data_IF_552337249225
#
_entry.id   IF_552337249225
#
_cell.length_a   1.000
_cell.length_b   1.000
_cell.length_c   1.000
_cell.angle_alpha   90.00
_cell.angle_beta   90.00
_cell.angle_gamma   90.00
#
_symmetry.space_group_name_H-M   'P 1'
#
loop_
_entity.id
_entity.type
_entity.pdbx_description
1 polymer ?
#
# COMPACT_ATOMS: atom_id res chain seq x y z
N UNK A 1 -17.87 -21.18 -14.34
CA UNK A 1 -15.95 -20.90 -13.24
C UNK A 1 -15.61 -19.55 -12.61
N UNK A 2 -14.54 -19.61 -11.71
CA UNK A 2 -14.62 -18.59 -10.87
C UNK A 2 -13.74 -17.64 -11.44
N UNK A 3 -13.12 -17.60 -12.67
CA UNK A 3 -12.95 -16.51 -13.77
C UNK A 3 -13.69 -16.10 -14.18
N UNK A 4 -15.08 -16.01 -14.65
CA UNK A 4 -16.09 -15.63 -15.25
C UNK A 4 -16.10 -14.14 -14.44
N UNK A 5 -16.46 -14.01 -13.17
CA UNK A 5 -17.15 -12.92 -12.09
C UNK A 5 -15.37 -11.77 -13.12
N UNK A 6 -14.23 -12.17 -12.97
CA UNK A 6 -13.51 -11.46 -13.05
C UNK A 6 -12.98 -10.59 -14.62
N UNK A 7 -13.15 -11.91 -15.59
CA UNK A 7 -13.69 -11.83 -17.03
C UNK A 7 -14.26 -10.66 -17.30
N UNK A 8 -15.71 -10.63 -16.85
CA UNK A 8 -16.80 -9.99 -16.58
C UNK A 8 -16.54 -8.50 -16.64
N UNK A 9 -15.64 -8.17 -15.07
CA UNK A 9 -15.06 -7.04 -14.28
C UNK A 9 -13.91 -6.54 -15.54
N UNK A 10 -13.01 -7.25 -15.87
CA UNK A 10 -11.95 -6.78 -16.94
C UNK A 10 -12.67 -6.11 -17.65
N UNK A 11 -13.42 -6.62 -18.81
CA UNK A 11 -14.65 -5.78 -20.06
C UNK A 11 -14.78 -4.36 -19.36
N UNK A 12 -15.13 -4.19 -18.65
CA UNK A 12 -15.48 -3.17 -18.30
C UNK A 12 -14.17 -1.55 -18.54
N UNK A 13 -14.84 -0.86 -19.19
CA UNK A 13 -13.72 0.08 -20.56
C UNK A 13 -12.70 0.68 -19.25
N UNK A 14 -13.01 1.11 -17.66
CA UNK A 14 -12.55 2.13 -16.74
C UNK A 14 -11.83 1.02 -15.60
N UNK A 15 -12.19 -0.42 -16.38
CA UNK A 15 -10.91 -1.40 -14.98
C UNK A 15 -9.74 -1.25 -15.13
N UNK A 16 -8.78 -1.19 -14.44
CA UNK A 16 -7.44 -0.88 -14.25
C UNK A 16 -6.91 -2.77 -13.67
N UNK A 17 -6.80 -2.96 -12.48
CA UNK A 17 -6.26 -3.91 -11.73
C UNK A 17 -7.58 -4.73 -11.06
N UNK A 18 -7.53 -6.09 -11.00
CA UNK A 18 -8.08 -6.56 -9.90
C UNK A 18 -7.39 -6.95 -8.94
N UNK A 19 -7.32 -7.55 -7.20
CA UNK A 19 -6.57 -8.08 -6.74
C UNK A 19 -7.75 -8.28 -5.61
N UNK A 20 -7.05 -8.95 -4.61
CA UNK A 20 -7.76 -9.23 -3.38
C UNK A 20 -7.23 -8.31 -1.95
N UNK A 21 -6.07 -7.99 -1.93
CA UNK A 21 -6.23 -7.08 -0.60
C UNK A 21 -5.71 -6.12 -1.53
N UNK A 22 -5.96 -4.48 -0.49
CA UNK A 22 -5.54 -3.05 -1.10
C UNK A 22 -6.00 -1.95 -0.15
N UNK A 23 -5.58 -0.83 -0.66
CA UNK A 23 -6.15 0.16 0.27
C UNK A 23 -6.99 1.59 -0.44
N UNK A 24 -7.82 1.82 -0.31
CA UNK A 24 -8.24 3.60 -0.55
C UNK A 24 -7.42 4.44 -0.17
N UNK A 25 -6.47 4.59 0.27
CA UNK A 25 -5.34 5.76 0.74
C UNK A 25 -4.23 5.00 0.46
N UNK A 26 -3.06 6.00 -0.02
CA UNK A 26 -2.00 5.43 0.18
C UNK A 26 -0.98 7.08 0.87
N UNK A 27 -0.81 6.72 1.96
CA UNK A 27 0.07 7.95 2.78
C UNK A 27 1.17 8.71 2.15
N UNK A 28 1.69 9.72 2.03
CA UNK A 28 2.85 10.41 1.66
C UNK A 28 3.99 9.81 2.26
N UNK A 29 4.07 9.60 3.73
CA UNK A 29 5.08 8.84 4.27
C UNK A 29 5.77 7.59 3.76
N UNK A 30 6.46 6.95 4.66
CA UNK A 30 6.87 5.54 3.92
C UNK A 30 6.19 4.99 4.44
N UNK A 31 5.33 3.77 3.62
CA UNK A 31 4.04 2.78 4.11
C UNK A 31 4.23 2.04 3.11
N UNK A 32 3.39 0.98 3.55
CA UNK A 32 3.18 -0.27 2.83
C UNK A 32 1.82 0.31 2.62
N UNK A 33 0.79 -0.93 1.39
CA UNK A 33 -0.56 -0.78 1.76
C UNK A 33 -1.58 -0.71 2.87
N UNK A 34 -1.23 -1.56 3.45
CA UNK A 34 -2.10 -2.08 4.57
C UNK A 34 -1.89 -1.04 6.17
N UNK A 35 -0.94 -0.41 6.05
CA UNK A 35 -0.50 0.32 7.45
C UNK A 35 -1.81 1.34 7.91
N UNK A 36 -3.04 1.36 7.09
CA UNK A 36 -4.29 2.38 7.80
C UNK A 36 -5.66 1.30 7.52
N UNK A 37 -5.83 0.07 8.65
CA UNK A 37 -6.21 -1.01 8.43
C UNK A 37 -8.24 -0.58 7.79
N UNK A 38 -8.49 0.58 9.09
CA UNK A 38 -9.86 1.17 7.98
C UNK A 38 -9.86 1.62 6.59
N UNK A 39 -8.86 1.53 6.34
CA UNK A 39 -9.11 2.37 4.89
C UNK A 39 -8.49 0.99 3.70
N UNK A 40 -8.87 -0.52 4.53
CA UNK A 40 -8.12 -1.35 3.73
C UNK A 40 -9.21 -2.18 3.19
N UNK A 41 -9.37 -2.60 2.45
CA UNK A 41 -10.15 -3.67 1.66
C UNK A 41 -9.56 -4.86 1.40
N UNK A 42 -10.16 -5.75 2.07
CA UNK A 42 -9.26 -7.39 2.12
C UNK A 42 -10.44 -8.50 2.09
N UNK A 43 -10.12 -9.37 0.97
CA UNK A 43 -11.03 -10.39 0.94
C UNK A 43 -10.36 -11.82 0.33
N UNK A 44 -9.77 -12.61 1.32
CA UNK A 44 -8.87 -13.84 0.90
C UNK A 44 -8.48 -14.36 2.05
N UNK A 45 -8.42 -15.94 2.02
CA UNK A 45 -7.52 -16.53 2.83
C UNK A 45 -6.46 -17.00 3.20
N UNK A 46 -5.99 -16.36 4.22
CA UNK A 46 -4.50 -15.98 4.77
C UNK A 46 -3.85 -17.76 5.59
N UNK A 47 -3.01 -18.67 4.85
CA UNK A 47 -2.25 -19.84 5.81
C UNK A 47 -1.23 -19.19 6.13
N UNK A 48 -0.99 -19.74 7.35
CA UNK A 48 0.35 -19.64 8.07
C UNK A 48 0.63 -20.86 8.66
N UNK A 49 1.73 -22.36 8.14
CA UNK A 49 2.08 -23.02 8.69
C UNK A 49 0.23 -23.77 8.56
N UNK A 50 -0.06 -24.79 9.70
CA UNK A 50 -1.01 -25.27 9.19
C UNK A 50 -2.44 -24.50 10.00
N UNK A 51 -2.22 -23.34 9.89
CA UNK A 51 -3.81 -22.46 9.80
C UNK A 51 -4.05 -21.73 9.13
N UNK A 52 -5.41 -21.91 8.60
CA UNK A 52 -6.04 -20.69 7.56
C UNK A 52 -7.11 -19.92 7.84
N UNK A 53 -7.30 -19.18 7.70
CA UNK A 53 -8.05 -17.79 8.39
C UNK A 53 -8.29 -16.85 7.47
N UNK A 54 -9.90 -16.32 7.68
CA UNK A 54 -10.68 -15.56 6.58
C UNK A 54 -10.33 -14.08 6.71
N UNK A 55 -9.29 -13.81 6.11
CA UNK A 55 -9.34 -12.29 5.92
C UNK A 55 -10.28 -11.25 5.30
N UNK A 56 -10.80 -10.08 6.09
CA UNK A 56 -11.86 -9.58 5.83
C UNK A 56 -12.11 -8.16 6.26
N UNK A 57 -12.28 -6.99 5.70
CA UNK A 57 -12.30 -5.45 5.95
C UNK A 57 -12.78 -4.84 4.91
N UNK A 58 -13.82 -4.16 5.43
CA UNK A 58 -14.30 -2.76 4.39
C UNK A 58 -14.97 -3.89 3.64
N UNK A 59 -15.77 -5.05 3.89
CA UNK A 59 -16.50 -5.56 2.15
C UNK A 59 -17.82 -5.62 2.59
N UNK A 60 -19.04 -5.37 1.89
CA UNK A 60 -20.69 -5.31 1.72
C UNK A 60 -21.09 -6.87 0.25
N UNK A 61 -21.42 -7.59 1.14
CA UNK A 61 -22.30 -8.71 -0.57
C UNK A 61 -22.70 -8.00 -1.69
N UNK A 62 -23.35 -6.93 -1.02
CA UNK A 62 -23.82 -6.32 -2.08
C UNK A 62 -23.39 -5.76 -3.60
N UNK A 63 -22.06 -5.56 -3.20
CA UNK A 63 -20.82 -5.22 -4.60
C UNK A 63 -19.95 -5.91 -4.65
N UNK A 64 -20.15 -6.99 -5.67
CA UNK A 64 -18.27 -8.35 -5.37
C UNK A 64 -16.99 -7.24 -5.43
N UNK A 65 -17.08 -5.86 -6.26
CA UNK A 65 -15.75 -5.29 -6.59
C UNK A 65 -15.67 -3.94 -5.59
N UNK A 66 -14.70 -3.51 -4.83
CA UNK A 66 -14.84 -2.31 -4.38
C UNK A 66 -13.43 -1.72 -4.34
N UNK A 67 -13.70 -0.69 -5.27
CA UNK A 67 -12.76 0.74 -5.53
C UNK A 67 -11.32 0.74 -3.99
N UNK A 68 -10.42 0.58 -4.85
CA UNK A 68 -9.35 0.78 -4.14
C UNK A 68 -8.16 1.63 -5.15
N UNK A 69 -7.02 2.32 -4.22
CA UNK A 69 -5.86 3.18 -4.79
C UNK A 69 -4.87 1.96 -5.07
N UNK A 70 -4.14 1.18 -4.22
CA UNK A 70 -3.41 0.22 -4.31
C UNK A 70 -3.97 -1.01 -4.17
N UNK A 71 -2.95 -2.13 -4.69
CA UNK A 71 -3.30 -3.36 -4.53
C UNK A 71 -1.61 -4.16 -4.16
N UNK A 72 -1.99 -5.51 -3.11
CA UNK A 72 -0.96 -6.38 -2.57
C UNK A 72 -0.93 -7.30 -4.02
N UNK A 73 0.16 -7.42 -4.38
CA UNK A 73 1.42 -8.13 -5.71
C UNK A 73 0.64 -9.72 -5.60
N UNK A 74 0.22 -10.28 -4.40
CA UNK A 74 0.08 -11.51 -4.34
C UNK A 74 -0.78 -12.37 -5.04
N UNK A 75 -1.64 -11.60 -5.97
CA UNK A 75 -2.47 -11.97 -7.32
C UNK A 75 -3.09 -10.52 -7.48
N UNK A 76 -3.01 -10.38 -8.65
CA UNK A 76 -3.44 -9.47 -9.87
C UNK A 76 -3.90 -9.69 -11.05
N UNK A 77 -5.66 -9.58 -11.32
CA UNK A 77 -5.56 -9.74 -12.64
C UNK A 77 -5.60 -8.07 -13.62
N UNK A 78 -5.15 -8.38 -14.57
CA UNK A 78 -5.08 -6.89 -15.43
C UNK A 78 -5.13 -7.25 -16.96
N UNK A 79 -5.99 -6.30 -17.54
CA UNK A 79 -5.80 -6.37 -19.32
C UNK A 79 -4.26 -6.54 -19.83
N UNK A 80 -4.27 -7.02 -21.07
CA UNK A 80 -2.59 -6.56 -22.10
C UNK A 80 -2.40 -5.00 -22.10
N UNK A 81 -3.89 -4.74 -22.56
CA UNK A 81 -3.57 -3.18 -23.23
C UNK A 81 -3.11 -2.26 -22.34
N UNK A 82 -3.77 -2.53 -20.77
CA UNK A 82 -3.38 -1.50 -19.44
C UNK A 82 -1.97 -1.82 -18.67
N UNK A 83 -1.46 -3.06 -18.86
CA UNK A 83 -0.09 -3.37 -18.54
C UNK A 83 0.64 -2.87 -19.60
N UNK A 84 0.63 -2.97 -20.27
CA UNK A 84 1.08 -2.49 -22.29
C UNK A 84 1.57 -0.59 -21.95
N UNK A 85 0.06 -0.22 -21.47
CA UNK A 85 0.30 1.27 -20.84
C UNK A 85 1.10 1.74 -19.40
N UNK A 86 0.93 0.82 -18.85
CA UNK A 86 1.49 0.99 -17.40
C UNK A 86 2.39 -0.14 -17.12
N UNK A 87 3.77 -0.40 -17.87
CA UNK A 87 4.83 -1.38 -17.27
C UNK A 87 5.18 -1.46 -16.16
N UNK A 88 5.69 -2.37 -15.32
CA UNK A 88 6.36 -2.23 -14.48
C UNK A 88 7.59 -1.54 -14.33
N UNK A 89 8.17 -0.54 -13.40
CA UNK A 89 9.20 0.08 -13.17
C UNK A 89 10.38 -0.90 -12.97
N UNK A 90 10.81 -1.45 -13.67
CA UNK A 90 12.21 -2.30 -13.29
C UNK A 90 13.46 -1.48 -13.72
N UNK A 91 13.63 -0.40 -13.93
CA UNK A 91 14.62 0.69 -13.53
C UNK A 91 14.86 1.23 -12.30
N UNK A 92 13.75 1.53 -11.50
CA UNK A 92 13.55 2.17 -10.32
C UNK A 92 13.33 0.91 -9.58
N UNK A 93 12.26 0.18 -9.84
CA UNK A 93 12.48 -1.16 -8.19
C UNK A 93 12.90 -2.50 -9.27
N UNK A 94 14.25 -3.02 -8.58
CA UNK A 94 14.54 -3.98 -9.30
C UNK A 94 14.95 -4.81 -8.37
N UNK A 95 14.12 -4.75 -7.27
CA UNK A 95 14.15 -6.14 -6.25
C UNK A 95 12.60 -6.36 -6.27
N UNK A 96 12.36 -7.28 -5.53
CA UNK A 96 10.97 -7.99 -4.76
C UNK A 96 10.22 -7.07 -4.61
N UNK A 97 10.26 -5.77 -4.09
CA UNK A 97 8.91 -5.16 -3.47
C UNK A 97 8.77 -4.14 -4.18
N UNK A 98 7.25 -3.27 -4.04
CA UNK A 98 6.88 -2.18 -3.78
C UNK A 98 6.24 -2.07 -5.94
N UNK A 99 6.72 -2.99 -6.36
CA UNK A 99 6.22 -3.50 -8.11
C UNK A 99 5.15 -3.19 -7.95
N UNK A 100 3.83 -3.69 -6.70
CA UNK A 100 2.85 -3.77 -7.14
C UNK A 100 2.08 -2.57 -6.47
N UNK A 101 2.69 -1.90 -5.63
CA UNK A 101 2.06 -0.32 -4.85
C UNK A 101 2.56 0.55 -6.77
N UNK A 102 3.89 0.36 -6.52
CA UNK A 102 3.90 1.61 -8.32
C UNK A 102 3.09 1.15 -9.16
N UNK A 103 3.18 -0.08 -9.63
CA UNK A 103 2.44 -0.07 -10.50
C UNK A 103 1.04 -0.18 -10.44
N UNK A 104 -0.07 0.04 -9.73
CA UNK A 104 -1.33 0.07 -9.24
C UNK A 104 -1.27 1.68 -8.70
N UNK A 105 -0.80 2.23 -8.65
CA UNK A 105 -0.56 3.83 -8.68
C UNK A 105 -0.47 4.52 -10.08
N UNK A 106 0.28 3.98 -10.90
CA UNK A 106 0.54 4.42 -12.14
C UNK A 106 -0.77 4.42 -12.93
N UNK A 107 -1.77 3.23 -12.68
CA UNK A 107 -2.95 3.04 -13.33
C UNK A 107 -4.02 4.24 -12.50
N UNK A 108 -3.91 4.05 -11.18
CA UNK A 108 -5.35 5.13 -10.28
C UNK A 108 -4.55 6.51 -10.68
N UNK A 109 -3.29 7.05 -10.95
CA UNK A 109 -3.23 8.33 -11.14
C UNK A 109 -3.49 9.30 -12.37
N UNK A 110 -3.62 8.14 -13.43
CA UNK A 110 -3.88 8.32 -14.92
C UNK A 110 -5.57 8.73 -14.88
N UNK A 111 -6.33 8.41 -13.46
CA UNK A 111 -7.72 8.52 -13.67
C UNK A 111 -8.40 8.23 -14.64
N UNK A 112 -7.92 7.44 -15.50
CA UNK A 112 -8.91 6.70 -16.68
C UNK A 112 -9.29 5.35 -16.24
N UNK A 113 -8.36 4.69 -15.39
CA UNK A 113 -8.69 3.82 -14.67
C UNK A 113 -8.57 3.36 -13.19
N UNK A 114 -9.85 2.43 -12.52
CA UNK A 114 -9.46 2.28 -11.23
C UNK A 114 -9.55 0.87 -10.61
N UNK A 115 -8.70 0.68 -9.88
CA UNK A 115 -8.39 -0.81 -8.72
C UNK A 115 -9.11 -1.30 -8.13
N UNK A 116 -9.70 -2.71 -8.22
CA UNK A 116 -10.56 -3.04 -7.60
C UNK A 116 -9.92 -3.79 -6.69
N UNK A 117 -10.74 -4.52 -5.60
CA UNK A 117 -10.41 -5.90 -4.96
C UNK A 117 -12.36 -6.39 -5.15
N UNK A 118 -11.70 -7.94 -5.46
CA UNK A 118 -12.73 -8.61 -5.66
C UNK A 118 -13.23 -9.62 -4.18
N UNK A 119 -14.58 -9.05 -3.66
CA UNK A 119 -15.19 -9.47 -2.75
C UNK A 119 -16.08 -10.68 -2.67
N UNK A 120 -16.32 -11.08 -4.19
CA UNK A 120 -17.13 -12.30 -4.51
C UNK A 120 -17.02 -13.70 -3.99
N UNK A 121 -17.69 -13.97 -3.13
CA UNK A 121 -17.58 -15.10 -2.64
C UNK A 121 -17.43 -16.52 -3.84
N UNK A 122 -17.35 -16.69 -4.92
CA UNK A 122 -17.23 -17.14 -6.24
C UNK A 122 -15.74 -17.23 -6.59
N UNK A 123 -15.23 -15.97 -5.97
CA UNK A 123 -13.75 -16.25 -6.46
C UNK A 123 -13.25 -16.15 -4.72
N UNK A 124 -12.71 -17.22 -4.37
CA UNK A 124 -11.86 -17.20 -3.31
C UNK A 124 -10.05 -18.13 -3.51
N UNK A 125 -9.19 -17.07 -3.00
CA UNK A 125 -8.16 -17.18 -3.54
C UNK A 125 -7.62 -17.49 -1.70
N UNK A 126 -6.43 -18.41 -1.74
CA UNK A 126 -5.89 -18.36 -0.79
C UNK A 126 -4.15 -18.11 -0.83
N UNK A 127 -3.56 -17.43 0.22
CA UNK A 127 -2.27 -16.23 0.02
C UNK A 127 -1.39 -17.46 1.48
N UNK A 128 -0.42 -18.33 0.65
CA UNK A 128 0.21 -19.00 1.52
C UNK A 128 1.90 -18.29 2.28
N UNK A 129 2.26 -17.21 1.93
CA UNK A 129 3.04 -16.78 1.78
C UNK A 129 2.86 -15.56 3.14
N UNK A 130 4.18 -15.06 3.78
CA UNK A 130 4.25 -13.74 4.58
C UNK A 130 5.02 -12.76 4.32
N UNK A 131 4.43 -11.79 4.47
CA UNK A 131 5.46 -10.70 4.03
C UNK A 131 6.83 -10.94 4.62
N UNK A 132 7.58 -10.39 3.99
CA UNK A 132 8.88 -10.02 4.12
C UNK A 132 9.60 -8.72 4.38
N UNK A 133 9.39 -8.37 5.34
CA UNK A 133 9.69 -6.81 5.93
C UNK A 133 10.86 -7.15 5.50
N UNK A 134 12.19 -7.32 5.27
CA UNK A 134 13.62 -6.84 5.38
C UNK A 134 14.03 -5.85 5.24
N UNK A 135 15.43 -5.49 5.52
CA UNK A 135 16.11 -4.12 4.61
C UNK A 135 15.50 -4.10 2.91
N UNK A 136 15.52 -4.61 2.15
CA UNK A 136 15.55 -4.31 1.00
C UNK A 136 13.79 -3.58 0.75
N UNK A 137 12.93 -4.50 1.25
CA UNK A 137 11.42 -3.46 1.49
C UNK A 137 12.11 -2.17 2.14
N UNK A 138 12.18 -1.79 2.97
CA UNK A 138 12.38 -0.82 3.25
C UNK A 138 13.23 0.41 2.49
N UNK A 139 14.42 -0.19 1.52
CA UNK A 139 14.78 0.90 0.73
C UNK A 139 14.47 0.85 -0.40
N UNK A 140 13.45 -0.33 -1.19
CA UNK A 140 12.15 -0.29 -2.01
C UNK A 140 11.57 0.87 -1.94
N UNK A 141 11.28 1.03 -0.50
CA UNK A 141 9.68 1.74 -0.27
C UNK A 141 10.66 2.92 0.13
N UNK A 142 11.48 3.31 0.49
CA UNK A 142 11.91 4.34 0.39
C UNK A 142 12.08 5.35 -1.10
N UNK A 143 12.72 4.75 -1.92
CA UNK A 143 13.06 4.96 -3.21
C UNK A 143 11.69 5.11 -3.81
N UNK A 144 10.94 4.46 -4.08
CA UNK A 144 9.58 4.77 -4.43
C UNK A 144 8.78 5.80 -4.30
N UNK A 145 8.81 6.35 -2.96
CA UNK A 145 8.27 7.28 -2.31
C UNK A 145 8.86 8.76 -3.04
N UNK A 146 10.70 8.82 -2.34
CA UNK A 146 11.21 9.71 -2.64
C UNK A 146 11.28 10.42 -4.13
N UNK A 147 11.67 8.96 -4.84
CA UNK A 147 11.82 9.35 -6.34
C UNK A 147 10.75 9.34 -7.59
N UNK A 148 10.30 9.07 -7.02
CA UNK A 148 8.99 8.74 -7.96
C UNK A 148 7.67 9.54 -7.09
N UNK A 149 7.10 9.05 -6.20
CA UNK A 149 5.36 9.70 -5.81
C UNK A 149 5.94 10.82 -4.90
N UNK A 150 7.17 11.04 -4.43
CA UNK A 150 6.87 11.84 -3.81
C UNK A 150 5.86 13.62 -3.69
N UNK A 151 5.42 14.22 -4.89
CA UNK A 151 5.07 15.45 -5.44
C UNK A 151 3.44 15.06 -5.45
N UNK A 152 3.03 13.92 -5.67
CA UNK A 152 2.03 12.79 -6.08
C UNK A 152 1.12 12.78 -4.70
N UNK A 153 1.82 12.04 -3.76
CA UNK A 153 1.38 11.44 -2.70
C UNK A 153 0.79 12.94 -1.84
N UNK A 154 0.07 12.80 -0.55
CA UNK A 154 -0.59 11.78 -0.61
C UNK A 154 -2.01 11.47 -1.14
N UNK A 155 -2.79 10.69 -1.91
CA UNK A 155 -3.42 10.11 -2.92
C UNK A 155 -4.67 9.41 -2.54
N UNK A 156 -6.03 9.33 -3.12
CA UNK A 156 -7.22 8.61 -2.52
C UNK A 156 -7.87 8.22 -3.67
N UNK A 157 -9.10 7.79 -3.26
CA UNK A 157 -9.98 7.43 -4.33
C UNK A 157 -10.52 8.52 -4.40
N UNK A 158 -11.57 8.67 -5.40
CA UNK A 158 -12.45 9.40 -6.09
C UNK A 158 -13.86 9.30 -4.99
N UNK A 159 -14.25 10.02 -4.47
CA UNK A 159 -15.12 10.21 -3.07
C UNK A 159 -15.20 9.75 -2.09
N UNK A 160 -14.18 9.25 -1.78
CA UNK A 160 -13.84 8.84 -0.40
C UNK A 160 -13.46 9.91 0.60
N UNK A 161 -14.30 10.27 1.29
CA UNK A 161 -14.31 11.21 2.37
C UNK A 161 -13.26 10.96 3.91
N UNK A 162 -11.99 12.12 3.72
CA UNK A 162 -10.94 11.87 4.11
C UNK A 162 -10.78 13.46 4.50
N UNK A 163 -10.89 14.02 5.98
CA UNK A 163 -10.47 15.14 6.36
C UNK A 163 -8.83 15.48 6.30
N UNK A 164 -8.14 15.88 6.07
CA UNK A 164 -7.02 16.71 5.99
C UNK A 164 -6.11 16.14 7.98
N UNK A 165 -6.49 16.66 8.86
CA UNK A 165 -6.52 16.52 10.08
C UNK A 165 -6.56 14.91 10.22
N UNK A 166 -6.93 14.21 10.08
CA UNK A 166 -6.97 12.42 10.28
C UNK A 166 -6.26 12.03 9.31
N UNK A 167 -5.64 12.66 7.79
CA UNK A 167 -4.63 11.97 6.73
C UNK A 167 -3.52 12.31 7.95
N UNK A 168 -3.12 13.53 8.28
CA UNK A 168 -1.89 14.05 8.56
C UNK A 168 -1.80 13.41 9.61
N UNK A 169 -2.62 12.96 10.82
CA UNK A 169 -2.50 11.81 11.87
C UNK A 169 -1.95 11.01 11.77
N UNK A 170 -2.70 9.75 10.54
CA UNK A 170 -2.64 8.66 10.41
C UNK A 170 -0.99 8.84 9.71
N UNK A 171 -0.57 9.77 8.98
CA UNK A 171 1.02 10.07 8.49
C UNK A 171 2.12 10.06 9.58
N UNK A 172 1.70 11.00 10.83
CA UNK A 172 2.59 10.83 11.83
C UNK A 172 3.07 9.73 12.44
N UNK A 173 1.37 8.91 12.71
CA UNK A 173 1.51 7.62 13.40
C UNK A 173 2.25 6.29 12.30
N UNK A 174 2.06 6.43 11.42
CA UNK A 174 2.91 5.13 10.19
C UNK A 174 4.39 5.91 10.14
N UNK A 175 4.67 7.03 9.99
CA UNK A 175 5.74 7.15 9.66
C UNK A 175 6.75 6.93 10.82
N UNK A 176 5.93 7.61 12.10
CA UNK A 176 6.62 7.00 13.42
C UNK A 176 6.80 5.72 13.55
N UNK A 177 6.16 4.84 13.01
CA UNK A 177 6.06 3.26 13.14
C UNK A 177 7.74 2.68 12.22
N UNK A 178 7.47 3.21 11.00
CA UNK A 178 8.17 3.27 10.11
C UNK A 178 9.84 3.22 10.91
N UNK A 179 9.98 4.55 11.15
CA UNK A 179 11.19 4.79 11.28
C UNK A 179 11.74 4.15 13.06
N UNK A 180 10.87 3.28 13.43
CA UNK A 180 10.66 2.54 15.04
C UNK A 180 11.43 1.29 14.50
N UNK A 181 10.99 1.18 13.90
CA UNK A 181 11.25 -0.34 12.67
C UNK A 181 12.76 -0.37 12.60
N UNK A 182 13.04 0.81 11.95
CA UNK A 182 14.34 0.90 11.48
C UNK A 182 15.35 1.01 12.27
N UNK A 183 14.79 1.57 13.58
CA UNK A 183 15.61 1.74 14.84
C UNK A 183 16.02 1.05 15.51
N UNK A 184 14.98 -0.03 15.71
CA UNK A 184 14.90 -1.28 16.58
C UNK A 184 16.02 -1.93 15.79
N UNK A 185 15.98 -2.10 14.51
CA UNK A 185 16.79 -3.09 13.89
C UNK A 185 18.38 -2.70 13.23
N UNK A 186 18.55 -1.41 13.87
CA UNK A 186 19.80 -0.86 13.60
C UNK A 186 19.72 -1.05 11.79
N UNK A 187 18.97 -0.38 10.97
CA UNK A 187 19.43 -0.47 9.14
C UNK A 187 20.02 0.92 9.16
N UNK A 188 21.22 0.99 8.28
CA UNK A 188 21.48 2.21 7.60
C UNK A 188 20.93 3.06 7.63
N UNK A 189 19.29 3.14 6.48
CA UNK A 189 18.68 4.06 5.94
C UNK A 189 17.34 4.79 7.20
N UNK A 190 17.84 4.16 8.48
CA UNK A 190 17.22 4.82 9.87
C UNK A 190 17.53 6.56 9.83
N UNK A 191 18.95 7.13 9.16
CA UNK A 191 19.50 8.00 9.05
C UNK A 191 18.74 8.93 8.09
N UNK A 192 18.37 8.60 7.61
CA UNK A 192 17.83 9.19 5.79
C UNK A 192 16.17 9.18 6.28
N UNK A 193 15.39 8.50 7.00
CA UNK A 193 14.24 8.29 7.44
C UNK A 193 13.92 9.51 8.79
N UNK A 194 15.25 9.54 9.35
CA UNK A 194 14.96 10.61 10.44
C UNK A 194 15.12 11.74 10.25
N UNK A 195 15.71 11.93 9.30
CA UNK A 195 15.89 13.07 8.51
C UNK A 195 14.64 14.00 8.34
N UNK A 196 14.02 12.96 7.32
CA UNK A 196 13.03 13.40 6.92
C UNK A 196 11.87 13.33 7.69
N UNK A 197 11.79 12.29 8.83
CA UNK A 197 10.63 12.74 9.79
C UNK A 197 10.68 14.20 10.27
N UNK A 198 12.07 14.68 10.99
CA UNK A 198 12.93 15.61 11.46
C UNK A 198 12.19 16.76 10.86
N UNK A 199 11.51 16.77 9.93
CA UNK A 199 11.81 17.83 8.57
C UNK A 199 10.10 18.01 8.07
N UNK A 200 9.40 17.26 8.83
CA UNK A 200 7.72 17.15 8.64
C UNK A 200 7.26 17.85 10.00
N UNK A 201 6.46 19.06 10.37
CA UNK A 201 5.81 19.17 10.85
C UNK A 201 4.44 18.76 11.30
N UNK A 202 3.91 17.53 11.82
CA UNK A 202 2.84 16.82 11.59
C UNK A 202 1.89 17.55 13.19
N UNK A 203 2.66 17.72 14.39
CA UNK A 203 1.80 18.43 15.35
C UNK A 203 2.62 18.32 16.69
N UNK A 204 2.49 19.24 17.24
CA UNK A 204 2.86 19.19 18.68
C UNK A 204 3.51 17.92 19.09
N UNK A 205 3.24 16.99 19.27
CA UNK A 205 3.20 15.55 19.68
C UNK A 205 4.58 15.54 18.62
N UNK A 206 4.39 15.34 17.65
CA UNK A 206 5.71 15.45 16.58
C UNK A 206 7.31 16.08 17.23
N UNK A 207 7.19 16.78 18.02
CA UNK A 207 8.24 17.29 18.49
C UNK A 207 9.04 16.63 19.51
N UNK A 208 8.05 16.28 20.27
CA UNK A 208 8.32 14.76 21.37
C UNK A 208 8.93 13.52 21.08
N UNK A 209 8.57 13.33 19.65
CA UNK A 209 8.88 12.06 19.04
C UNK A 209 10.22 12.50 18.15
N UNK A 210 10.01 13.50 18.13
CA UNK A 210 11.48 13.89 17.15
C UNK A 210 12.81 13.99 18.42
N UNK A 211 12.55 14.24 19.82
CA UNK A 211 13.17 14.41 20.70
C UNK A 211 13.90 13.01 20.91
N UNK A 212 12.50 12.14 21.11
CA UNK A 212 13.08 10.42 20.91
C UNK A 212 13.30 10.00 20.23
N UNK A 213 13.13 9.90 18.58
CA UNK A 213 13.95 9.48 18.13
C UNK A 213 15.50 9.94 18.02
N UNK A 214 15.97 10.88 17.99
CA UNK A 214 17.33 11.76 17.64
C UNK A 214 17.98 10.90 18.70
N UNK A 215 17.64 10.93 19.96
CA UNK A 215 17.82 10.05 21.21
C UNK A 215 18.28 8.96 20.92
N UNK A 216 17.06 8.24 20.51
CA UNK A 216 17.45 6.63 20.16
C UNK A 216 18.48 6.35 19.03
N UNK A 217 18.68 7.32 18.21
CA UNK A 217 19.39 6.71 17.21
C UNK A 217 21.18 7.49 17.29
N UNK A 218 21.18 8.07 18.40
CA UNK A 218 22.38 8.52 19.02
C UNK A 218 22.70 7.18 20.00
N UNK A 219 22.02 6.35 20.25
CA UNK A 219 22.35 5.65 21.69
C UNK A 219 21.78 4.18 20.69
N UNK A 220 21.85 3.57 19.76
CA UNK A 220 22.14 2.69 19.01
C UNK A 220 23.34 2.71 17.94
#
# INVERSE_FOLDING_TARGET
GWGKCIEKKLKEPDCGVIGFAGSKVKLKCYSGWGDVYKWDVIFYYQSVGTETQFRVASVTMEHPFKEVLVLDGFAMFVRKDVWAKYPFDEELLTGFHCYDLDFTLQIAADRCYKNYVCCSSEVLIEHSSQGNFNQSWYQDTIKMHKLKWNKMLPMKIEGFELGEKEMRKQEEYTFSVFLRKLLKVGYPEAKVVLKDFLAYPYSWKHLQHCIKYVYKYLVS
#
